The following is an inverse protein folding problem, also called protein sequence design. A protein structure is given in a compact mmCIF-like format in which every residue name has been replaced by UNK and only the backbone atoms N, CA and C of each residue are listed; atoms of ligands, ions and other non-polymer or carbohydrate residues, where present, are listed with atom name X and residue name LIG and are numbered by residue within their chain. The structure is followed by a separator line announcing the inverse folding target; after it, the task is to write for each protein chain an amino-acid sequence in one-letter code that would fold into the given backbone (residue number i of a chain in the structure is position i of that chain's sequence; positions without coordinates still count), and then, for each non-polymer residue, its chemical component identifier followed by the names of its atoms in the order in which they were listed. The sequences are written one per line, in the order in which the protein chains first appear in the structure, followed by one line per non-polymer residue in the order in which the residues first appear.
data_IF_742064825377
#
_entry.id   IF_742064825377
#
_cell.length_a   1.000
_cell.length_b   1.000
_cell.length_c   1.000
_cell.angle_alpha   90.00
_cell.angle_beta   90.00
_cell.angle_gamma   90.00
#
_symmetry.space_group_name_H-M   'P 1'
#
loop_
_entity.id
_entity.type
_entity.pdbx_description
1 polymer ?
#
# COMPACT_ATOMS: atom_id res chain seq x y z
N UNK A 1 2.44 11.26 -14.25
CA UNK A 1 3.52 10.21 -14.17
C UNK A 1 3.52 9.14 -13.51
N UNK A 2 3.93 8.55 -14.43
CA UNK A 2 3.79 6.68 -14.25
C UNK A 2 5.04 6.13 -13.61
N UNK A 3 5.08 5.26 -12.46
CA UNK A 3 6.20 4.19 -13.03
C UNK A 3 5.82 3.13 -12.69
N UNK A 4 6.55 1.87 -13.92
CA UNK A 4 5.77 0.48 -13.86
C UNK A 4 6.82 -0.07 -13.46
N UNK A 5 6.67 -1.27 -12.64
CA UNK A 5 7.67 -2.23 -12.05
C UNK A 5 7.08 -3.12 -12.96
N UNK A 6 8.62 -3.82 -13.62
CA UNK A 6 8.21 -4.89 -14.31
C UNK A 6 9.66 -5.78 -13.92
N UNK A 7 9.28 -7.33 -13.92
CA UNK A 7 9.88 -8.37 -13.80
C UNK A 7 9.10 -9.36 -14.71
N UNK A 8 8.50 -10.14 -14.46
CA UNK A 8 7.77 -10.78 -15.24
C UNK A 8 7.41 -10.50 -16.14
N UNK A 9 7.79 -10.98 -17.85
CA UNK A 9 7.29 -10.16 -19.16
C UNK A 9 7.41 -8.91 -19.37
N UNK A 10 8.70 -8.44 -18.88
CA UNK A 10 9.39 -7.41 -18.65
C UNK A 10 9.31 -6.56 -19.88
N UNK A 11 9.79 -7.10 -21.15
CA UNK A 11 10.20 -6.89 -22.60
C UNK A 11 8.88 -6.57 -22.95
N UNK A 12 7.78 -7.27 -22.87
CA UNK A 12 6.33 -6.89 -23.57
C UNK A 12 5.73 -5.92 -22.90
N UNK A 13 5.91 -5.66 -21.82
CA UNK A 13 5.51 -4.43 -20.96
C UNK A 13 6.11 -3.23 -21.40
N UNK A 14 7.36 -3.01 -21.47
CA UNK A 14 8.23 -2.26 -22.05
C UNK A 14 8.01 -1.76 -23.45
N UNK A 15 7.57 -2.97 -24.19
CA UNK A 15 7.21 -2.99 -25.89
C UNK A 15 5.76 -2.74 -25.59
N UNK A 16 4.99 -2.63 -25.29
CA UNK A 16 3.14 -2.27 -25.11
C UNK A 16 3.36 -0.40 -24.58
N UNK A 17 4.21 0.19 -23.98
CA UNK A 17 4.18 1.69 -23.17
C UNK A 17 5.24 2.04 -23.49
N UNK A 18 6.53 2.02 -24.59
CA UNK A 18 7.90 2.62 -24.69
C UNK A 18 7.16 3.85 -25.84
N UNK A 19 6.19 3.96 -25.89
CA UNK A 19 5.57 5.06 -26.73
C UNK A 19 4.60 6.35 -25.75
N UNK A 20 4.88 6.08 -24.32
CA UNK A 20 3.91 6.59 -23.24
C UNK A 20 5.13 7.79 -22.63
N UNK A 21 5.49 8.86 -23.09
CA UNK A 21 5.96 10.21 -22.97
C UNK A 21 6.55 10.11 -20.76
N UNK A 22 5.01 10.03 -20.03
CA UNK A 22 5.16 9.85 -18.74
C UNK A 22 5.21 8.30 -18.40
N UNK A 23 5.88 7.34 -19.02
CA UNK A 23 5.84 6.33 -18.49
C UNK A 23 7.61 5.88 -17.73
N UNK A 24 7.89 5.80 -16.88
CA UNK A 24 9.28 5.64 -16.53
C UNK A 24 8.93 4.02 -15.95
N UNK A 25 10.07 2.80 -15.85
CA UNK A 25 10.36 1.66 -15.84
C UNK A 25 11.06 1.76 -14.30
N UNK A 26 10.80 0.78 -13.53
CA UNK A 26 11.54 0.04 -12.62
C UNK A 26 11.56 -1.45 -12.70
N UNK A 27 12.58 -1.29 -13.41
CA UNK A 27 13.13 -3.05 -13.80
C UNK A 27 14.08 -3.65 -12.53
N UNK A 28 12.98 -4.92 -12.18
CA UNK A 28 13.43 -5.98 -11.17
C UNK A 28 13.36 -7.59 -11.56
N UNK A 29 13.87 -7.50 -12.61
CA UNK A 29 13.98 -8.64 -13.58
C UNK A 29 15.25 -9.50 -12.50
N UNK A 30 16.16 -8.98 -11.84
CA UNK A 30 17.08 -9.76 -11.43
C UNK A 30 16.63 -9.78 -9.51
N UNK A 31 15.33 -9.64 -9.03
CA UNK A 31 14.53 -10.16 -7.75
C UNK A 31 13.30 -9.25 -7.82
N UNK A 32 12.33 -10.39 -7.51
CA UNK A 32 11.05 -10.08 -7.20
C UNK A 32 10.74 -9.26 -5.77
N UNK A 33 10.54 -8.22 -5.66
CA UNK A 33 11.09 -7.11 -4.46
C UNK A 33 9.48 -7.67 -3.25
N UNK A 34 8.43 -7.85 -3.51
CA UNK A 34 7.31 -7.65 -3.08
C UNK A 34 6.96 -6.18 -3.56
N UNK A 35 5.83 -5.76 -2.97
CA UNK A 35 5.52 -4.21 -3.03
C UNK A 35 6.14 -3.57 -2.14
N UNK A 36 6.55 -3.57 -1.25
CA UNK A 36 7.49 -2.42 0.18
C UNK A 36 8.79 -2.53 -0.79
N UNK A 37 9.45 -3.90 -0.75
CA UNK A 37 10.52 -3.30 -1.67
C UNK A 37 10.64 -3.12 -2.82
N UNK A 38 9.82 -3.27 -3.94
CA UNK A 38 9.49 -2.54 -5.12
C UNK A 38 9.34 -1.06 -4.87
N UNK A 39 8.71 -0.23 -3.83
CA UNK A 39 8.58 1.17 -3.64
C UNK A 39 10.05 1.57 -3.22
N UNK A 40 10.69 0.65 -2.31
CA UNK A 40 11.84 1.51 -1.84
C UNK A 40 12.74 1.17 -3.03
N UNK A 41 12.94 -0.04 -4.25
CA UNK A 41 13.57 0.52 -5.47
C UNK A 41 13.31 1.54 -6.15
N UNK A 42 12.30 1.75 -6.59
CA UNK A 42 11.74 2.81 -7.30
C UNK A 42 12.06 4.17 -6.72
N UNK A 43 12.65 4.39 -5.68
CA UNK A 43 12.84 6.19 -4.67
C UNK A 43 13.52 6.81 -5.91
N UNK A 44 14.09 6.36 -6.89
CA UNK A 44 14.97 7.05 -8.03
C UNK A 44 13.87 8.04 -8.71
N UNK A 45 12.96 7.22 -8.92
CA UNK A 45 11.81 7.26 -9.93
C UNK A 45 10.46 8.30 -9.39
N UNK A 46 10.54 7.81 -8.29
CA UNK A 46 9.09 8.91 -7.04
C UNK A 46 9.79 9.73 -6.94
N UNK A 47 9.17 11.07 -7.65
CA UNK A 47 9.32 12.35 -7.66
C UNK A 47 9.11 13.00 -5.57
N UNK A 48 9.05 13.91 -5.37
CA UNK A 48 9.31 14.04 -3.66
C UNK A 48 7.72 14.71 -3.23
N UNK A 49 6.74 14.12 -3.76
CA UNK A 49 5.35 14.70 -3.72
C UNK A 49 4.89 13.13 -3.00
N UNK A 50 3.42 12.99 -2.19
CA UNK A 50 2.74 11.95 -1.95
C UNK A 50 2.44 11.13 -3.73
N UNK A 51 2.78 9.90 -3.64
CA UNK A 51 2.36 9.16 -4.92
C UNK A 51 1.26 7.48 -4.40
N UNK A 52 0.57 7.25 -5.30
CA UNK A 52 -0.16 6.52 -5.32
C UNK A 52 0.55 5.14 -5.88
N UNK A 53 0.19 4.04 -4.78
CA UNK A 53 0.32 3.11 -5.26
C UNK A 53 -0.65 2.28 -6.10
N UNK A 54 -0.76 1.34 -6.87
CA UNK A 54 -1.82 0.56 -7.58
C UNK A 54 -1.62 -0.92 -7.66
N UNK A 55 -1.76 -1.81 -7.38
CA UNK A 55 -1.80 -3.21 -7.67
C UNK A 55 -2.10 -3.04 -9.00
N UNK A 56 -1.39 -3.86 -10.16
CA UNK A 56 -1.64 -4.05 -11.61
C UNK A 56 -3.06 -5.05 -11.66
N UNK A 57 -2.87 -5.93 -11.02
CA UNK A 57 -3.84 -6.49 -10.93
C UNK A 57 -5.37 -6.68 -10.34
N UNK A 58 -5.62 -5.46 -10.34
CA UNK A 58 -6.57 -5.21 -9.23
C UNK A 58 -7.28 -3.91 -10.59
N UNK A 59 -8.57 -4.13 -10.55
CA UNK A 59 -9.30 -3.43 -11.42
C UNK A 59 -10.49 -2.84 -10.59
N UNK A 60 -10.78 -1.36 -10.55
CA UNK A 60 -11.68 -1.16 -9.65
C UNK A 60 -12.24 0.40 -10.42
N UNK A 61 -13.22 0.98 -9.42
CA UNK A 61 -14.04 2.12 -9.89
C UNK A 61 -13.07 3.45 -9.01
N UNK A 62 -12.51 3.01 -7.95
CA UNK A 62 -11.32 4.02 -6.97
C UNK A 62 -11.36 5.62 -8.22
N UNK A 63 -11.84 6.49 -7.20
CA UNK A 63 -11.55 7.91 -7.46
C UNK A 63 -10.63 8.81 -6.51
N UNK A 64 -9.34 9.19 -7.93
CA UNK A 64 -7.84 9.61 -7.61
C UNK A 64 -8.55 11.09 -6.58
N UNK A 65 -9.46 11.76 -6.69
CA UNK A 65 -9.47 12.94 -6.34
C UNK A 65 -10.37 12.98 -4.94
N UNK A 66 -11.00 12.01 -5.15
CA UNK A 66 -11.95 11.05 -3.90
C UNK A 66 -10.77 11.01 -2.84
N UNK A 67 -9.79 10.38 -2.72
CA UNK A 67 -8.83 9.69 -2.12
C UNK A 67 -8.22 11.74 -1.67
N UNK A 68 -7.63 11.91 -2.39
CA UNK A 68 -6.76 13.52 -1.95
C UNK A 68 -7.77 14.35 -1.10
N UNK A 69 -8.75 14.49 -1.64
CA UNK A 69 -9.75 14.89 -0.87
C UNK A 69 -10.14 14.92 0.85
N UNK A 70 -10.04 13.13 0.88
CA UNK A 70 -10.42 12.71 2.19
C UNK A 70 -8.88 11.86 2.83
N UNK A 71 -7.56 12.29 2.75
CA UNK A 71 -6.81 11.71 3.06
C UNK A 71 -6.65 12.56 4.02
N UNK A 72 -6.03 11.90 5.07
CA UNK A 72 -5.08 12.86 6.19
C UNK A 72 -3.77 13.18 6.25
N UNK A 73 -3.64 14.80 6.23
CA UNK A 73 -2.53 15.67 6.06
C UNK A 73 -1.30 14.84 6.83
N UNK A 74 -0.44 14.89 6.21
CA UNK A 74 0.93 14.29 7.05
C UNK A 74 0.76 12.87 7.55
N UNK A 75 -0.51 11.67 7.04
CA UNK A 75 -0.43 10.40 7.39
C UNK A 75 0.87 9.89 6.57
N UNK A 76 1.62 9.24 7.18
CA UNK A 76 2.41 8.04 6.42
C UNK A 76 1.48 7.38 5.00
N UNK A 77 0.85 7.09 5.21
CA UNK A 77 -0.49 6.20 4.29
C UNK A 77 -1.88 6.54 4.59
N UNK A 78 -2.33 6.34 3.26
CA UNK A 78 -4.01 6.63 3.31
C UNK A 78 -4.29 5.14 2.60
N UNK A 79 -4.92 4.18 3.08
CA UNK A 79 -5.17 2.67 2.30
C UNK A 79 -6.77 2.73 1.94
N UNK A 80 -6.78 2.56 0.62
CA UNK A 80 -8.03 2.17 -0.01
C UNK A 80 -8.24 0.68 0.96
N UNK A 81 -9.89 0.77 1.85
CA UNK A 81 -10.25 -0.13 1.80
C UNK A 81 -11.78 -0.48 1.80
N UNK A 82 -12.15 -1.42 1.83
CA UNK A 82 -13.64 -2.15 1.72
C UNK A 82 -14.38 -3.08 2.70
N UNK A 83 -15.52 -3.25 3.15
CA UNK A 83 -16.26 -4.31 3.84
C UNK A 83 -16.46 -5.76 2.74
N UNK A 84 -15.17 -6.02 1.98
CA UNK A 84 -15.35 -7.56 1.30
C UNK A 84 -15.24 -8.43 1.80
N UNK A 85 -15.61 -9.67 1.67
CA UNK A 85 -15.18 -10.87 2.36
C UNK A 85 -13.84 -11.88 2.19
N UNK A 86 -12.77 -11.51 3.03
CA UNK A 86 -11.59 -11.93 2.72
C UNK A 86 -11.22 -13.13 3.95
N UNK A 87 -10.06 -13.68 3.80
CA UNK A 87 -9.71 -14.22 5.36
C UNK A 87 -8.65 -13.28 6.28
N UNK A 88 -8.61 -12.12 5.48
CA UNK A 88 -7.17 -11.68 5.88
C UNK A 88 -7.67 -9.78 5.81
N UNK A 89 -7.43 -9.51 6.76
CA UNK A 89 -8.26 -8.03 7.31
C UNK A 89 -6.83 -7.56 7.97
N UNK A 90 -7.13 -5.55 7.68
CA UNK A 90 -6.38 -4.89 8.34
C UNK A 90 -7.20 -4.56 9.63
N UNK A 91 -6.95 -4.04 10.41
CA UNK A 91 -7.74 -3.54 11.84
C UNK A 91 -7.35 -2.12 11.96
N UNK A 92 -8.82 -1.54 11.80
CA UNK A 92 -8.61 -0.20 12.77
C UNK A 92 -9.26 0.26 13.84
N UNK A 93 -9.09 1.23 14.87
CA UNK A 93 -9.81 1.86 15.72
C UNK A 93 -11.07 2.50 15.25
N UNK A 94 -11.81 3.19 15.85
CA UNK A 94 -12.82 4.08 15.68
C UNK A 94 -12.49 5.23 14.82
N UNK A 95 -11.56 5.76 14.64
CA UNK A 95 -11.12 6.92 14.20
C UNK A 95 -10.18 6.24 12.72
N UNK A 96 -10.15 5.52 12.09
CA UNK A 96 -9.81 4.49 10.66
C UNK A 96 -8.25 4.73 10.51
N UNK A 97 -7.84 4.48 12.13
CA UNK A 97 -6.26 4.35 12.06
C UNK A 97 -6.09 2.64 12.55
N UNK A 98 -4.92 2.60 12.01
CA UNK A 98 -4.17 0.95 11.75
C UNK A 98 -3.83 0.69 12.67
N UNK A 99 -4.07 -0.47 13.31
CA UNK A 99 -3.87 -1.01 14.72
C UNK A 99 -3.28 -2.34 14.74
N UNK A 100 -3.44 -3.02 13.25
CA UNK A 100 -3.11 -4.31 13.36
C UNK A 100 -3.62 -5.47 12.13
N UNK A 101 -3.35 -6.10 11.73
CA UNK A 101 -3.88 -6.95 11.25
C UNK A 101 -4.02 -8.21 11.91
N UNK A 102 -5.13 -9.25 10.97
CA UNK A 102 -5.36 -10.66 11.01
C UNK A 102 -5.94 -11.48 10.06
N UNK A 103 -5.70 -12.90 10.29
CA UNK A 103 -6.06 -13.52 9.39
C UNK A 103 -6.97 -14.40 10.35
N UNK A 104 -8.06 -14.81 9.39
CA UNK A 104 -9.46 -15.52 10.37
C UNK A 104 -9.39 -17.18 10.04
N UNK A 105 -8.84 -17.21 9.11
CA UNK A 105 -8.73 -18.91 8.56
C UNK A 105 -7.84 -19.30 9.87
N UNK A 106 -6.49 -19.02 9.95
CA UNK A 106 -5.47 -19.38 10.99
C UNK A 106 -5.65 -18.74 12.15
N UNK A 107 -6.63 -17.85 12.64
CA UNK A 107 -6.68 -17.12 14.18
C UNK A 107 -5.35 -15.99 14.44
N UNK A 108 -4.10 -15.96 12.92
CA UNK A 108 -2.83 -14.91 13.20
C UNK A 108 -2.81 -13.83 13.79
N UNK A 109 -2.98 -13.18 14.64
CA UNK A 109 -2.97 -11.55 14.61
C UNK A 109 -1.89 -11.26 14.78
N UNK A 110 -1.50 -9.89 14.06
CA UNK A 110 -0.37 -9.06 14.06
C UNK A 110 -0.63 -7.44 14.30
N UNK A 111 -0.02 -7.26 15.30
CA UNK A 111 0.01 -5.76 16.11
C UNK A 111 1.20 -5.12 16.57
N UNK A 112 1.25 -3.39 16.52
CA UNK A 112 2.50 -3.35 16.81
C UNK A 112 2.10 -2.44 18.44
N UNK A 113 1.12 -2.63 18.73
CA UNK A 113 0.50 -2.39 19.91
C UNK A 113 -0.22 -3.58 21.22
N UNK A 114 0.19 -3.48 22.01
CA UNK A 114 0.23 -4.59 23.24
C UNK A 114 -1.48 -4.54 23.47
N UNK A 115 -1.77 -6.10 23.81
CA UNK A 115 -3.21 -6.71 24.34
C UNK A 115 -4.57 -6.11 22.59
N UNK A 116 -4.30 -6.14 21.90
CA UNK A 116 -5.47 -5.58 21.07
C UNK A 116 -6.28 -6.51 20.87
N UNK A 117 -8.00 -5.47 21.39
CA UNK A 117 -8.87 -6.76 20.98
C UNK A 117 -9.32 -6.49 20.15
N UNK A 118 -9.30 -7.65 18.79
CA UNK A 118 -9.28 -7.98 17.61
C UNK A 118 -11.14 -7.72 17.32
N UNK A 119 -12.12 -7.49 18.04
CA UNK A 119 -13.05 -7.86 18.26
C UNK A 119 -14.06 -6.49 18.40
N UNK A 120 -12.81 -5.38 19.20
CA UNK A 120 -13.33 -3.77 18.95
C UNK A 120 -12.85 -3.48 17.81
N UNK A 121 -11.89 -3.86 16.66
CA UNK A 121 -11.48 -3.09 15.62
C UNK A 121 -12.53 -3.54 14.49
N UNK A 122 -12.44 -2.76 13.83
CA UNK A 122 -13.07 -2.58 12.15
C UNK A 122 -12.63 -3.52 11.68
N UNK A 123 -12.52 -4.42 11.35
CA UNK A 123 -12.24 -5.79 10.34
C UNK A 123 -12.23 -5.22 8.62
N UNK A 124 -11.33 -4.22 8.02
CA UNK A 124 -11.76 -4.33 6.58
C UNK A 124 -10.40 -4.92 5.48
N UNK A 125 -10.59 -5.20 4.26
CA UNK A 125 -10.22 -5.46 3.52
C UNK A 125 -9.12 -4.84 2.50
N UNK A 126 -7.82 -4.89 2.16
CA UNK A 126 -7.15 -3.65 1.88
C UNK A 126 -7.16 -4.02 0.29
N UNK A 127 -7.54 -3.07 -0.39
CA UNK A 127 -7.59 -3.21 -1.60
C UNK A 127 -6.67 -2.60 -2.82
N UNK A 128 -5.80 -2.83 -2.28
CA UNK A 128 -4.01 -3.13 -3.66
C UNK A 128 -4.09 -1.21 -3.76
N UNK A 129 -4.55 -0.47 -3.23
CA UNK A 129 -4.45 0.91 -3.89
C UNK A 129 -4.22 2.00 -2.43
N UNK A 130 -3.47 2.79 -2.35
CA UNK A 130 -3.00 3.35 -1.46
C UNK A 130 -1.84 4.69 -1.72
N UNK A 131 -1.91 5.50 -0.98
CA UNK A 131 -1.97 6.58 -1.05
C UNK A 131 -0.35 7.07 -0.16
N UNK A 132 0.88 7.39 -0.64
CA UNK A 132 1.94 7.20 0.64
C UNK A 132 2.38 8.51 0.34
N UNK A 133 2.91 9.17 1.72
CA UNK A 133 3.64 10.04 1.44
C UNK A 133 5.28 9.89 1.51
N UNK A 134 6.09 10.91 0.80
CA UNK A 134 6.90 10.75 0.32
C UNK A 134 8.69 10.06 1.52
N UNK A 135 8.00 10.78 2.82
CA UNK A 135 8.88 10.25 4.03
C UNK A 135 9.18 8.67 4.22
N UNK A 136 8.01 7.54 3.44
CA UNK A 136 8.44 6.38 4.01
C UNK A 136 10.20 5.97 2.96
N UNK A 137 10.14 6.92 2.07
CA UNK A 137 11.50 6.58 1.57
C UNK A 137 13.14 6.42 2.59
N UNK A 138 12.95 7.34 3.11
CA UNK A 138 13.52 7.51 4.77
C UNK A 138 13.48 6.32 5.64
N UNK A 139 12.11 5.98 5.49
CA UNK A 139 12.13 5.23 6.93
C UNK A 139 12.34 3.21 6.51
N UNK A 140 12.14 3.08 5.22
CA UNK A 140 12.29 2.35 4.17
C UNK A 140 13.86 1.82 3.97
N UNK A 141 14.61 3.20 4.24
CA UNK A 141 16.25 2.54 3.90
C UNK A 141 16.72 1.55 4.40
N UNK A 142 16.77 1.14 5.87
CA UNK A 142 16.91 0.04 6.44
C UNK A 142 16.47 -0.99 6.30
N UNK A 143 15.09 -1.25 5.50
CA UNK A 143 14.30 -2.36 5.32
C UNK A 143 15.74 -3.22 4.04
N UNK A 144 15.18 -4.77 3.93
CA UNK A 144 15.97 -5.17 3.34
C UNK A 144 15.22 -5.07 1.79
N UNK A 145 16.09 -5.66 0.59
CA UNK A 145 15.61 -5.63 -0.81
C UNK A 145 14.24 -5.89 -1.32
N UNK A 146 14.07 -7.22 -0.10
CA UNK A 146 12.69 -7.63 -0.35
C UNK A 146 11.69 -7.81 0.52
N UNK A 147 10.35 -7.42 0.67
CA UNK A 147 9.43 -7.09 2.06
C UNK A 147 8.17 -7.01 1.50
N UNK A 148 7.03 -7.47 2.58
CA UNK A 148 5.93 -6.72 2.62
C UNK A 148 5.80 -5.18 2.68
N UNK A 149 4.57 -4.85 2.10
CA UNK A 149 4.08 -3.51 2.11
C UNK A 149 3.15 -3.34 3.27
N UNK A 150 2.78 -4.48 4.06
CA UNK A 150 1.70 -4.38 4.66
C UNK A 150 2.62 -4.95 6.23
N UNK A 151 3.55 -5.88 6.19
CA UNK A 151 5.01 -5.54 7.21
C UNK A 151 5.26 -3.90 7.89
N UNK A 152 5.38 -3.11 6.94
CA UNK A 152 6.29 -2.41 6.85
C UNK A 152 4.75 -1.46 8.06
N UNK A 153 4.09 -1.35 6.86
CA UNK A 153 2.83 -0.96 7.56
C UNK A 153 2.79 -0.47 8.98
N UNK A 154 2.53 -2.42 9.36
CA UNK A 154 2.26 -2.65 10.94
C UNK A 154 3.46 -2.25 11.79
N UNK A 155 4.74 -2.29 11.16
CA UNK A 155 5.81 -1.84 11.90
C UNK A 155 5.89 -0.58 12.64
N UNK A 156 5.49 0.22 11.54
CA UNK A 156 5.32 2.46 11.74
C UNK A 156 4.24 2.48 12.66
N UNK A 157 2.86 1.89 12.31
CA UNK A 157 1.95 2.39 12.83
C UNK A 157 1.77 2.83 13.74
N UNK A 158 2.64 2.57 15.07
CA UNK A 158 2.76 2.64 16.54
C UNK A 158 3.21 4.42 16.38
N UNK A 159 4.01 4.60 15.66
CA UNK A 159 4.81 5.78 15.83
C UNK A 159 4.42 6.91 14.70
N UNK A 160 3.69 5.80 13.82
CA UNK A 160 3.21 7.19 12.65
C UNK A 160 1.59 6.53 12.33
N UNK A 161 1.00 7.55 11.26
CA UNK A 161 -0.57 7.65 11.59
C UNK A 161 -0.52 6.93 10.22
N UNK A 162 -1.16 5.99 9.93
CA UNK A 162 -1.97 5.24 8.63
C UNK A 162 -3.22 5.08 8.88
N UNK A 163 -4.21 5.38 7.69
CA UNK A 163 -5.67 5.45 7.89
C UNK A 163 -6.07 4.82 7.11
N UNK A 164 -7.38 4.04 7.14
CA UNK A 164 -8.47 3.34 5.99
C UNK A 164 -9.20 4.63 5.90
N UNK A 165 -9.49 4.44 4.37
CA UNK A 165 -10.29 5.00 3.45
C UNK A 165 -11.38 4.13 3.01
N UNK A 166 -12.59 4.24 3.78
CA UNK A 166 -13.71 3.52 2.70
C UNK A 166 -14.52 4.83 1.55
N UNK A 167 -14.14 4.16 0.07
CA UNK A 167 -14.97 4.59 -0.91
C UNK A 167 -16.29 4.15 -1.04
N UNK A 168 -17.09 5.09 -1.42
CA UNK A 168 -18.92 4.44 -1.33
C UNK A 168 -18.56 3.61 -2.43
N UNK A 169 -19.54 2.84 -2.44
CA UNK A 169 -19.69 2.26 -3.75
C UNK A 169 -18.30 1.55 -4.62
N UNK A 170 -17.08 1.12 -3.75
CA UNK A 170 -15.76 0.85 -4.53
C UNK A 170 -16.22 -0.62 -4.83
N UNK A 171 -15.75 -0.85 -6.16
CA UNK A 171 -15.88 -2.29 -6.83
C UNK A 171 -14.44 -2.67 -7.23
#
# INVERSE_FOLDING_TARGET
DFVVNIHHFANQIVDALKNRDNVAFSDETDLLRDTGGAVKYARNLLKSNYFLVHNVDIISNFSLDFMLRNMHQNALATLLVSERNTSRYLLFNDDMRLVGWTNISTGEVKSPFANINVDQCRKLAFSGIHLLNPCVHNLMENYPEKFSIIDFYLNNAAKYEIYGLIQPNLK
#
